data_IF_724582685229
#
_entry.id   IF_724582685229
#
_cell.length_a   1.000
_cell.length_b   1.000
_cell.length_c   1.000
_cell.angle_alpha   90.00
_cell.angle_beta   90.00
_cell.angle_gamma   90.00
#
_symmetry.space_group_name_H-M   'P 1'
#
loop_
_entity.id
_entity.type
_entity.pdbx_description
1 polymer ?
#
# COMPACT_ATOMS: atom_id res chain seq x y z
N UNK A 1 -25.50 -9.60 35.36
CA UNK A 1 -25.08 -9.54 35.38
C UNK A 1 -25.03 -8.89 35.04
N UNK A 2 -25.12 -8.87 34.52
CA UNK A 2 -24.64 -8.28 34.13
C UNK A 2 -24.84 -8.13 33.36
N UNK A 3 -24.42 -7.78 32.84
CA UNK A 3 -23.84 -7.64 32.90
C UNK A 3 -23.85 -7.03 31.68
N UNK A 4 -24.77 -7.02 32.22
CA UNK A 4 -23.75 -6.86 31.66
C UNK A 4 -24.31 -6.17 31.24
N UNK A 5 -24.36 -5.88 31.52
CA UNK A 5 -24.34 -4.65 30.81
C UNK A 5 -22.83 -3.93 29.93
N UNK A 6 -22.32 -4.24 30.64
CA UNK A 6 -21.04 -3.93 29.63
C UNK A 6 -20.99 -4.51 28.34
N UNK A 7 -22.19 -4.83 28.36
CA UNK A 7 -22.53 -5.70 26.86
C UNK A 7 -22.18 -4.93 25.59
N UNK A 8 -23.07 -3.94 26.35
CA UNK A 8 -23.44 -2.69 24.70
C UNK A 8 -22.19 -2.30 24.65
N UNK A 9 -21.45 -1.80 25.04
CA UNK A 9 -20.31 -1.30 25.02
C UNK A 9 -20.05 -2.10 24.38
N UNK A 10 -19.88 -3.43 24.40
CA UNK A 10 -19.10 -3.94 23.21
C UNK A 10 -19.88 -4.01 22.45
N UNK A 11 -20.61 -3.86 21.98
CA UNK A 11 -20.92 -3.73 20.48
C UNK A 11 -20.14 -2.81 19.64
N UNK A 12 -20.07 -1.56 20.47
CA UNK A 12 -19.09 -1.15 19.63
C UNK A 12 -17.82 -1.61 19.15
N UNK A 13 -17.05 -2.07 20.48
CA UNK A 13 -15.88 -3.01 20.14
C UNK A 13 -16.14 -4.20 18.97
N UNK A 14 -17.16 -4.46 19.17
CA UNK A 14 -17.28 -5.72 18.16
C UNK A 14 -17.22 -4.98 16.99
N UNK A 15 -17.82 -3.86 16.61
CA UNK A 15 -17.76 -3.76 14.97
C UNK A 15 -16.37 -3.52 14.67
N UNK A 16 -15.35 -2.71 15.69
CA UNK A 16 -14.71 -2.28 15.26
C UNK A 16 -13.39 -3.83 15.45
N UNK A 17 -13.94 -4.49 15.89
CA UNK A 17 -12.79 -5.80 15.39
C UNK A 17 -13.41 -6.13 14.63
N UNK A 18 -14.52 -6.42 13.98
CA UNK A 18 -14.60 -6.72 12.68
C UNK A 18 -14.84 -5.71 11.43
N UNK A 19 -13.85 -4.96 11.75
CA UNK A 19 -13.02 -4.01 10.66
C UNK A 19 -12.27 -4.66 10.53
N UNK A 20 -12.18 -5.37 9.23
CA UNK A 20 -11.09 -6.07 8.82
C UNK A 20 -10.05 -5.18 7.50
N UNK A 21 -9.13 -5.69 8.51
CA UNK A 21 -7.94 -4.60 7.88
C UNK A 21 -7.85 -4.69 6.60
N UNK A 22 -7.66 -4.06 5.53
CA UNK A 22 -7.19 -4.22 4.27
C UNK A 22 -6.32 -3.57 3.89
N UNK A 23 -6.11 -4.45 3.15
CA UNK A 23 -4.90 -5.01 2.42
C UNK A 23 -4.24 -3.47 1.46
N UNK A 24 -3.46 -2.90 1.72
CA UNK A 24 -2.90 -1.90 1.24
C UNK A 24 -2.07 -1.79 -0.26
N UNK A 25 -1.66 -1.56 -1.10
CA UNK A 25 -0.48 -1.24 -1.82
C UNK A 25 0.07 -0.04 -2.51
N UNK A 26 1.22 -0.05 -2.35
CA UNK A 26 1.86 1.11 -3.06
C UNK A 26 2.48 0.87 -4.03
N UNK A 27 2.14 1.57 -5.24
CA UNK A 27 2.32 1.79 -6.87
C UNK A 27 3.87 2.97 -6.64
N UNK A 28 5.17 2.51 -6.68
CA UNK A 28 5.57 3.62 -6.99
C UNK A 28 7.25 3.72 -6.35
N UNK A 29 8.02 3.83 -6.69
CA UNK A 29 9.77 3.98 -5.51
C UNK A 29 10.28 5.59 -5.16
N UNK A 30 9.60 5.89 -5.58
CA UNK A 30 10.33 7.20 -5.48
C UNK A 30 10.36 8.09 -3.76
N UNK A 31 11.07 9.08 -3.85
CA UNK A 31 10.74 9.59 -2.43
C UNK A 31 9.34 9.45 -1.94
N UNK A 32 8.01 9.82 -2.36
CA UNK A 32 7.01 10.08 -1.92
C UNK A 32 6.22 8.69 -1.48
N UNK A 33 6.82 7.99 -2.42
CA UNK A 33 6.17 6.36 -2.04
C UNK A 33 6.97 5.71 -0.85
N UNK A 34 8.19 6.41 -1.25
CA UNK A 34 8.93 5.69 0.08
C UNK A 34 8.64 6.43 1.75
N UNK A 35 8.23 7.55 1.32
CA UNK A 35 7.94 8.48 2.79
C UNK A 35 6.50 7.68 2.92
N UNK A 36 5.44 7.22 2.32
CA UNK A 36 4.13 6.76 2.77
C UNK A 36 4.58 5.81 3.13
N UNK A 37 5.45 4.87 2.51
CA UNK A 37 5.72 3.01 2.88
C UNK A 37 5.73 3.12 4.40
N UNK A 38 6.88 4.05 4.82
CA UNK A 38 7.50 3.95 6.30
C UNK A 38 5.81 4.51 7.35
N UNK A 39 5.35 5.36 7.12
CA UNK A 39 3.88 5.84 7.75
C UNK A 39 3.35 4.82 7.85
N UNK A 40 2.50 4.14 6.50
CA UNK A 40 2.01 2.92 6.46
C UNK A 40 2.44 1.64 7.37
N UNK A 41 3.41 1.75 7.18
CA UNK A 41 4.38 -0.03 8.14
C UNK A 41 4.36 0.47 9.19
N UNK A 42 3.56 1.51 10.02
CA UNK A 42 3.78 1.91 11.57
C UNK A 42 2.00 1.68 12.03
N UNK A 43 1.30 1.47 10.53
CA UNK A 43 -0.26 1.25 11.60
C UNK A 43 -0.97 -0.29 10.55
N UNK A 44 0.22 -0.54 9.75
CA UNK A 44 -0.19 -1.64 9.20
C UNK A 44 0.35 -3.14 9.43
N UNK A 45 -0.60 -4.12 9.54
CA UNK A 45 0.73 -5.30 9.53
C UNK A 45 0.87 -5.77 8.18
N UNK A 46 0.81 -5.53 7.34
CA UNK A 46 1.63 -5.81 6.34
C UNK A 46 1.44 -5.14 4.99
N UNK A 47 1.73 -4.51 3.98
CA UNK A 47 2.56 -3.72 3.06
C UNK A 47 2.67 -4.36 1.62
N UNK A 48 2.01 -4.20 0.63
CA UNK A 48 2.77 -4.82 -0.78
C UNK A 48 2.84 -3.24 -1.21
N UNK A 49 3.97 -3.40 -1.99
CA UNK A 49 4.93 -1.88 -2.34
C UNK A 49 5.90 -2.43 -3.76
N UNK A 50 4.88 -1.82 -5.06
CA UNK A 50 5.11 -1.89 -5.83
C UNK A 50 6.41 -0.96 -6.10
N UNK A 51 7.59 -1.59 -6.83
CA UNK A 51 8.63 -0.47 -7.76
C UNK A 51 9.25 -1.59 -8.73
N UNK A 52 9.67 -0.39 -10.06
CA UNK A 52 9.94 -0.75 -11.24
C UNK A 52 11.31 -1.02 -11.00
N UNK A 53 12.35 -0.83 -10.25
CA UNK A 53 13.90 -1.35 -10.68
C UNK A 53 13.75 -2.79 -9.69
N UNK A 54 14.35 -3.80 -10.06
CA UNK A 54 14.69 -4.76 -9.12
C UNK A 54 15.42 -4.90 -8.32
N UNK A 55 16.77 -4.32 -8.63
CA UNK A 55 17.95 -3.65 -7.68
C UNK A 55 17.48 -2.87 -6.52
N UNK A 56 16.83 -2.28 -6.64
CA UNK A 56 15.97 -1.21 -5.50
C UNK A 56 15.74 -2.11 -4.50
N UNK A 57 14.64 -3.13 -5.07
CA UNK A 57 13.94 -4.44 -4.35
C UNK A 57 14.98 -4.90 -3.49
N UNK A 58 15.84 -5.54 -4.36
CA UNK A 58 16.95 -6.65 -3.47
C UNK A 58 17.07 -5.54 -2.32
N UNK A 59 17.80 -4.33 -2.72
CA UNK A 59 18.62 -3.45 -1.82
C UNK A 59 17.59 -2.98 -0.45
N UNK A 60 16.22 -2.99 -0.54
CA UNK A 60 15.73 -2.39 0.22
C UNK A 60 15.51 -4.12 0.98
N UNK A 61 15.40 -5.28 0.59
CA UNK A 61 15.12 -6.49 1.22
C UNK A 61 16.79 -7.13 1.73
N UNK A 62 18.15 -6.49 2.05
CA UNK A 62 18.71 -6.71 2.21
C UNK A 62 19.15 -5.39 3.38
N UNK A 63 18.93 -4.31 2.70
CA UNK A 63 19.45 -3.51 3.60
C UNK A 63 18.62 -2.57 4.28
N UNK A 64 17.36 -2.42 4.14
CA UNK A 64 16.18 -2.44 4.64
C UNK A 64 15.74 -0.55 4.24
N UNK A 65 16.24 -0.29 3.69
CA UNK A 65 16.33 1.00 3.06
C UNK A 65 15.82 1.04 1.30
N UNK A 66 15.70 2.49 1.31
CA UNK A 66 15.72 2.45 0.00
C UNK A 66 16.88 3.36 -0.56
N UNK A 67 17.25 2.93 -1.29
CA UNK A 67 18.99 3.13 -2.17
C UNK A 67 18.95 4.35 -2.64
N UNK A 68 17.73 5.13 -2.98
CA UNK A 68 18.17 6.32 -4.01
C UNK A 68 17.51 7.18 -2.99
N UNK A 69 16.14 6.85 -2.16
CA UNK A 69 15.50 8.03 -2.12
C UNK A 69 15.07 8.39 -0.11
N UNK A 70 15.61 8.97 0.85
CA UNK A 70 15.18 8.54 2.05
C UNK A 70 16.43 7.49 2.77
N UNK A 71 17.74 8.00 2.56
CA UNK A 71 18.23 6.39 2.79
C UNK A 71 18.08 6.38 4.32
N UNK A 72 17.91 7.22 5.13
CA UNK A 72 18.00 6.93 6.70
C UNK A 72 16.89 6.38 7.34
N UNK A 73 15.97 6.26 6.67
CA UNK A 73 14.34 5.50 6.65
C UNK A 73 14.76 4.08 7.21
N UNK A 74 14.69 3.37 8.07
CA UNK A 74 14.55 2.14 7.67
C UNK A 74 13.00 1.00 7.51
N UNK A 75 13.23 0.39 6.94
CA UNK A 75 11.69 -0.67 6.96
C UNK A 75 11.68 -2.16 7.61
N UNK A 76 10.83 -2.01 8.26
CA UNK A 76 10.76 -3.61 8.45
C UNK A 76 10.23 -4.58 7.67
N UNK A 77 11.44 -5.27 7.26
CA UNK A 77 10.88 -6.19 5.87
C UNK A 77 10.05 -7.42 6.00
N UNK A 78 10.25 -7.60 7.51
CA UNK A 78 8.54 -8.67 7.32
C UNK A 78 7.51 -8.41 7.58
N UNK A 79 7.16 -7.21 7.17
CA UNK A 79 5.42 -7.02 7.11
C UNK A 79 5.85 -6.10 5.43
N UNK A 80 6.70 -6.11 4.66
CA UNK A 80 6.47 -5.80 3.39
C UNK A 80 6.61 -7.02 2.51
N UNK A 81 5.66 -7.01 1.32
CA UNK A 81 6.11 -7.39 0.04
C UNK A 81 6.03 -6.76 -1.07
N UNK A 82 7.96 -6.96 -1.22
CA UNK A 82 7.88 -6.04 -2.58
C UNK A 82 7.76 -6.78 -3.73
N UNK A 83 7.26 -6.31 -4.84
CA UNK A 83 7.53 -6.85 -6.52
C UNK A 83 7.65 -5.78 -7.17
N UNK A 84 8.24 -6.22 -8.37
CA UNK A 84 8.23 -5.20 -9.71
C UNK A 84 7.18 -5.92 -10.49
N UNK A 85 6.41 -6.66 -10.34
CA UNK A 85 5.52 -7.03 -11.34
C UNK A 85 3.81 -6.16 -10.47
N UNK A 86 3.49 -5.20 -11.39
CA UNK A 86 2.75 -4.09 -11.08
C UNK A 86 1.17 -4.82 -10.72
N UNK A 87 0.92 -5.92 -11.46
CA UNK A 87 -0.46 -6.65 -11.75
C UNK A 87 -0.24 -7.26 -10.86
N UNK A 88 0.48 -7.96 -9.59
CA UNK A 88 0.33 -8.57 -8.95
C UNK A 88 0.33 -7.89 -7.56
N UNK A 89 0.94 -6.66 -7.40
CA UNK A 89 0.91 -6.17 -6.41
C UNK A 89 -0.90 -5.47 -6.41
N UNK A 90 -1.47 -5.19 -7.54
CA UNK A 90 -2.75 -4.58 -7.66
C UNK A 90 -3.82 -5.50 -7.24
N UNK A 91 -3.67 -6.41 -7.98
CA UNK A 91 -4.24 -8.03 -7.08
C UNK A 91 -4.53 -8.27 -6.22
N UNK A 92 -2.89 -8.21 -5.43
CA UNK A 92 -3.03 -8.53 -3.42
C UNK A 92 -3.88 -7.46 -2.84
N UNK A 93 -4.11 -5.76 -3.27
CA UNK A 93 -4.12 -5.10 -2.67
C UNK A 93 -5.40 -4.43 -2.55
N UNK A 94 -6.60 -4.13 -1.41
CA UNK A 94 -7.81 -3.76 -1.98
C UNK A 94 -7.54 -2.54 -1.70
N UNK A 95 -6.90 -1.39 -1.15
CA UNK A 95 -6.54 0.27 -2.02
C UNK A 95 -5.00 0.20 -2.12
N UNK A 96 -5.56 0.87 -3.09
CA UNK A 96 -4.00 1.78 -3.95
C UNK A 96 -3.69 2.62 -3.70
N UNK A 97 -2.11 3.21 -3.30
CA UNK A 97 -2.14 4.41 -3.10
C UNK A 97 -1.18 4.45 -4.43
N UNK A 98 -1.43 5.40 -5.39
CA UNK A 98 -0.55 5.58 -6.59
C UNK A 98 0.48 7.26 -6.19
N UNK A 99 2.13 6.38 -6.06
CA UNK A 99 2.83 7.74 -5.93
C UNK A 99 3.56 7.67 -7.45
N UNK A 100 3.00 7.03 -8.09
CA UNK A 100 4.05 7.48 -9.28
C UNK A 100 3.35 8.56 -10.20
N UNK A 101 4.85 9.15 -10.79
CA UNK A 101 4.81 10.75 -11.20
C UNK A 101 3.61 10.85 -12.15
N UNK A 102 2.54 11.55 -12.87
CA UNK A 102 2.17 11.59 -14.01
C UNK A 102 2.23 11.18 -14.73
N UNK A 103 3.57 11.51 -15.38
CA UNK A 103 4.53 11.58 -16.58
C UNK A 103 5.16 10.13 -17.04
N UNK A 104 4.83 9.47 -15.85
CA UNK A 104 4.96 7.80 -15.89
C UNK A 104 4.22 6.73 -15.36
N UNK A 105 2.85 7.33 -15.38
CA UNK A 105 1.91 7.02 -14.78
C UNK A 105 1.13 5.71 -15.97
N UNK A 106 0.85 6.38 -17.18
CA UNK A 106 0.68 5.85 -18.35
C UNK A 106 1.34 4.73 -18.97
N UNK A 107 2.80 4.90 -18.60
CA UNK A 107 3.63 3.78 -19.04
C UNK A 107 3.65 2.46 -18.07
N UNK A 108 3.36 2.60 -16.96
CA UNK A 108 3.49 2.16 -15.82
C UNK A 108 2.37 1.02 -15.40
N UNK A 109 1.08 1.96 -15.98
CA UNK A 109 0.07 0.96 -16.10
C UNK A 109 -0.17 0.45 -17.32
N UNK A 110 0.42 0.69 -18.19
CA UNK A 110 0.19 0.41 -19.77
C UNK A 110 -0.59 -1.48 -19.86
N UNK A 111 -0.28 -2.22 -19.01
CA UNK A 111 -0.49 -3.72 -19.34
C UNK A 111 -1.56 -4.20 -18.62
N UNK A 112 -1.95 -2.98 -17.28
CA UNK A 112 -3.10 -3.09 -16.86
C UNK A 112 -4.81 -2.96 -17.59
N UNK A 113 -5.93 -3.55 -17.28
CA UNK A 113 -7.10 -3.27 -17.62
C UNK A 113 -7.78 -2.32 -16.73
N UNK A 114 -8.98 -2.40 -17.07
CA UNK A 114 -9.89 -1.72 -15.77
C UNK A 114 -10.21 -3.10 -14.98
N UNK A 115 -10.35 -4.40 -15.65
CA UNK A 115 -10.80 -4.73 -14.60
C UNK A 115 -9.84 -5.22 -13.21
N UNK A 116 -8.44 -5.08 -13.04
CA UNK A 116 -7.63 -5.24 -12.43
C UNK A 116 -7.60 -4.17 -11.25
N UNK A 117 -8.36 -3.04 -11.67
CA UNK A 117 -8.88 -2.61 -10.86
C UNK A 117 -10.35 -2.34 -9.90
N UNK A 118 -11.05 -3.38 -10.30
CA UNK A 118 -12.19 -3.59 -10.02
C UNK A 118 -12.37 -3.53 -8.68
N UNK A 119 -13.62 -2.79 -8.06
CA UNK A 119 -13.65 -3.22 -6.67
C UNK A 119 -12.30 -2.54 -5.73
N UNK A 120 -11.38 -1.99 -6.36
CA UNK A 120 -10.84 -1.25 -5.49
C UNK A 120 -10.71 -0.19 -5.14
N UNK A 121 -10.52 0.69 -4.16
CA UNK A 121 -10.26 1.69 -3.25
C UNK A 121 -8.65 2.85 -3.98
N UNK A 122 -9.00 3.22 -4.60
CA UNK A 122 -7.62 3.96 -5.44
C UNK A 122 -7.26 5.42 -4.45
N UNK A 123 -6.15 5.86 -4.65
CA UNK A 123 -5.68 7.25 -3.91
C UNK A 123 -4.86 8.07 -4.47
N UNK A 124 -4.87 8.81 -5.22
CA UNK A 124 -3.54 9.18 -6.52
C UNK A 124 -2.90 10.38 -5.44
N UNK A 125 -1.86 10.29 -5.47
CA UNK A 125 -1.39 12.07 -4.81
C UNK A 125 -0.50 12.70 -6.56
N UNK A 126 -0.38 12.03 -7.29
CA UNK A 126 0.19 13.07 -8.44
C UNK A 126 -0.92 13.34 -9.27
N UNK A 127 -2.36 12.78 -9.12
CA UNK A 127 -3.10 13.14 -10.18
C UNK A 127 -4.44 13.68 -9.84
N UNK A 128 -4.74 15.00 -10.67
CA UNK A 128 -5.81 15.91 -10.28
C UNK A 128 -7.46 15.21 -10.15
N UNK A 129 -7.42 14.23 -10.96
CA UNK A 129 -8.23 13.59 -10.82
C UNK A 129 -8.43 11.78 -10.85
N UNK A 130 -8.71 11.08 -10.34
CA UNK A 130 -9.03 10.25 -10.59
C UNK A 130 -10.02 9.49 -11.16
N UNK A 131 -10.63 9.12 -12.26
CA UNK A 131 -11.76 8.87 -12.03
C UNK A 131 -11.81 6.81 -12.66
N UNK A 132 -11.68 6.14 -11.15
CA UNK A 132 -11.50 4.74 -11.98
C UNK A 132 -12.52 4.16 -11.73
N UNK A 133 -12.82 3.60 -12.29
CA UNK A 133 -14.26 2.85 -12.95
C UNK A 133 -14.32 1.84 -11.32
#
# INVERSE_FOLDING_TARGET
MKLKPGQNQSECGSEKTEMKTRTIGILGGGSWATALSKILLNNVEHLNWWMRDEASIEHVREFHHNPKYLRDVEFNVSKLSLNNNIREVIAQSEVLVVAIPSAFLHDALKDCGKDDFKGKLIVCHSCHLVSIY
#
